data_IF_818783463293
#
_entry.id   IF_818783463293
#
_cell.length_a   1.000
_cell.length_b   1.000
_cell.length_c   1.000
_cell.angle_alpha   90.00
_cell.angle_beta   90.00
_cell.angle_gamma   90.00
#
_symmetry.space_group_name_H-M   'P 1'
#
loop_
_entity.id
_entity.type
_entity.pdbx_description
1 polymer ?
#
# COMPACT_ATOMS: atom_id res chain seq x y z
N UNK A 1 -25.29 -2.20 -15.52
CA UNK A 1 -25.33 -0.77 -15.33
C UNK A 1 -23.85 0.22 -15.41
N UNK A 2 -23.85 0.89 -15.89
CA UNK A 2 -22.48 1.70 -16.11
C UNK A 2 -22.36 2.52 -14.59
N UNK A 3 -21.74 2.51 -13.50
CA UNK A 3 -21.05 3.25 -12.53
C UNK A 3 -20.94 4.05 -12.62
N UNK A 4 -22.24 5.23 -12.04
CA UNK A 4 -22.19 6.84 -12.19
C UNK A 4 -20.29 7.16 -11.71
N UNK A 5 -20.11 8.16 -12.00
CA UNK A 5 -18.82 8.99 -11.69
C UNK A 5 -18.57 9.44 -10.12
N UNK A 6 -17.92 8.42 -9.71
CA UNK A 6 -17.55 8.18 -7.83
C UNK A 6 -16.91 10.06 -7.69
N UNK A 7 -17.82 10.67 -7.03
CA UNK A 7 -17.32 11.93 -6.53
C UNK A 7 -16.19 11.52 -5.54
N UNK A 8 -14.87 11.81 -5.68
CA UNK A 8 -13.60 11.54 -4.99
C UNK A 8 -13.90 12.63 -4.01
N UNK A 9 -14.52 13.14 -3.82
CA UNK A 9 -14.68 14.47 -2.06
C UNK A 9 -15.33 13.33 -1.48
N UNK A 10 -16.16 12.00 -1.14
CA UNK A 10 -17.22 11.63 -0.97
C UNK A 10 -16.16 10.38 -0.10
N UNK A 11 -15.05 9.59 0.08
CA UNK A 11 -14.35 8.49 0.06
C UNK A 11 -13.89 9.23 1.54
N UNK A 12 -14.02 7.93 2.70
CA UNK A 12 -13.24 7.98 3.29
C UNK A 12 -11.75 7.51 3.43
N UNK A 13 -10.78 8.88 3.92
CA UNK A 13 -9.67 8.43 3.98
C UNK A 13 -9.15 8.02 4.89
N UNK A 14 -8.38 6.92 4.42
CA UNK A 14 -7.11 6.35 5.27
C UNK A 14 -5.57 6.84 5.12
N UNK A 15 -4.89 7.44 6.26
CA UNK A 15 -3.57 7.72 6.14
C UNK A 15 -2.55 6.85 6.36
N UNK A 16 -1.34 6.89 6.13
CA UNK A 16 -0.35 6.53 6.10
C UNK A 16 -0.05 5.89 7.92
N UNK A 17 -0.48 7.08 8.69
CA UNK A 17 0.04 6.74 10.31
C UNK A 17 -1.33 5.90 10.65
N UNK A 18 -2.41 5.91 10.23
CA UNK A 18 -3.53 5.33 10.82
C UNK A 18 -3.58 3.77 10.56
N UNK A 19 -2.68 3.33 9.30
CA UNK A 19 -2.90 2.63 8.66
C UNK A 19 -1.47 1.30 9.60
N UNK A 20 -0.12 2.59 9.88
CA UNK A 20 1.39 1.95 11.03
C UNK A 20 0.35 1.40 12.35
N UNK A 21 -0.66 2.51 12.60
CA UNK A 21 -0.70 2.46 13.88
C UNK A 21 -1.59 1.21 14.25
N UNK A 22 -3.06 0.70 13.24
CA UNK A 22 -3.51 -0.24 12.97
C UNK A 22 -2.79 -1.60 12.63
N UNK A 23 -1.72 -1.54 12.16
CA UNK A 23 -0.94 -2.68 11.92
C UNK A 23 0.04 -3.07 13.52
N UNK A 24 0.46 -1.73 14.27
CA UNK A 24 1.11 -2.32 15.60
C UNK A 24 0.31 -2.84 16.08
N UNK A 25 -1.13 -2.29 16.41
CA UNK A 25 -2.44 -2.85 17.52
C UNK A 25 -2.49 -4.54 16.64
N UNK A 26 -2.59 -4.99 15.81
CA UNK A 26 -2.62 -6.12 15.29
C UNK A 26 -1.60 -6.99 15.64
N UNK A 27 -0.51 -6.73 15.42
CA UNK A 27 1.20 -7.53 16.01
C UNK A 27 0.84 -7.76 17.30
N UNK A 28 0.68 -6.45 18.21
CA UNK A 28 0.20 -6.39 19.80
C UNK A 28 -0.62 -7.84 20.11
N UNK A 29 -1.97 -7.95 19.36
CA UNK A 29 -2.80 -9.04 19.70
C UNK A 29 -2.85 -10.08 18.94
N UNK A 30 -1.58 -10.35 17.81
CA UNK A 30 -1.63 -11.39 17.61
C UNK A 30 -0.25 -11.97 18.39
N UNK A 31 0.85 -11.28 19.43
CA UNK A 31 1.76 -11.85 19.72
C UNK A 31 0.98 -11.93 21.13
N UNK A 32 0.19 -11.51 22.22
CA UNK A 32 -0.87 -11.59 22.97
C UNK A 32 -1.55 -12.73 22.76
N UNK A 33 -2.67 -13.05 21.59
CA UNK A 33 -2.84 -14.47 21.55
C UNK A 33 -1.74 -15.23 21.47
N UNK A 34 -0.73 -15.78 21.00
CA UNK A 34 0.16 -16.47 21.32
C UNK A 34 0.54 -17.03 22.57
N UNK A 35 0.99 -15.77 23.34
CA UNK A 35 1.10 -15.88 24.82
C UNK A 35 0.30 -16.71 25.40
N UNK A 36 -1.28 -16.13 25.18
CA UNK A 36 -1.91 -16.52 25.93
C UNK A 36 -2.42 -18.01 25.60
N UNK A 37 -2.33 -18.61 24.51
CA UNK A 37 -2.51 -20.04 24.17
C UNK A 37 -1.25 -20.88 24.66
N UNK A 38 -0.21 -20.46 24.54
CA UNK A 38 0.76 -21.33 25.03
C UNK A 38 0.59 -21.38 26.35
N UNK A 39 0.49 -20.20 27.06
CA UNK A 39 0.29 -20.34 28.41
C UNK A 39 -0.78 -20.98 29.07
N UNK A 40 -2.00 -21.28 28.60
CA UNK A 40 -3.17 -22.41 28.86
C UNK A 40 -2.59 -23.76 28.02
N UNK A 41 -2.38 -23.75 27.07
CA UNK A 41 -1.59 -25.35 26.86
C UNK A 41 -0.28 -25.80 27.84
N UNK A 42 0.45 -24.89 28.42
CA UNK A 42 1.44 -25.62 29.69
C UNK A 42 0.68 -25.50 30.78
N UNK A 43 -0.72 -25.19 31.27
CA UNK A 43 -1.09 -24.91 32.18
C UNK A 43 -2.75 -26.07 32.46
N UNK A 44 -2.52 -26.55 31.20
CA UNK A 44 -3.74 -28.20 30.79
C UNK A 44 -5.05 -27.25 31.38
N UNK A 45 -5.21 -25.77 31.04
CA UNK A 45 -6.34 -25.33 30.36
C UNK A 45 -6.74 -25.52 29.08
N UNK A 46 -8.46 -25.57 28.89
CA UNK A 46 -8.72 -25.76 27.50
C UNK A 46 -8.30 -24.27 26.70
N UNK A 47 -8.40 -24.92 25.43
CA UNK A 47 -7.61 -24.16 24.21
C UNK A 47 -9.10 -24.02 23.31
N UNK A 48 -8.76 -23.02 22.48
CA UNK A 48 -10.43 -22.74 21.59
C UNK A 48 -9.90 -23.94 20.13
N UNK A 49 -10.58 -24.90 19.86
CA UNK A 49 -10.63 -26.41 19.30
C UNK A 49 -9.77 -26.38 18.14
N UNK A 50 -9.67 -25.05 17.20
CA UNK A 50 -8.78 -24.68 16.34
C UNK A 50 -7.04 -24.64 16.66
N UNK A 51 -6.68 -24.80 17.86
CA UNK A 51 -5.13 -25.14 18.32
C UNK A 51 -5.21 -26.51 19.20
N UNK A 52 -6.42 -27.30 19.29
CA UNK A 52 -6.65 -28.44 20.50
C UNK A 52 -5.54 -29.91 19.53
N UNK A 53 -5.55 -29.50 18.92
CA UNK A 53 -4.83 -30.58 17.53
C UNK A 53 -3.21 -29.90 17.15
N UNK A 54 -2.47 -29.25 17.23
CA UNK A 54 -1.44 -28.50 16.35
C UNK A 54 -0.37 -28.74 17.63
N UNK A 55 0.36 -29.25 16.90
CA UNK A 55 2.24 -29.91 17.48
C UNK A 55 2.44 -28.10 17.95
N UNK A 56 3.66 -27.69 18.87
CA UNK A 56 4.03 -26.63 18.77
C UNK A 56 4.51 -25.86 17.73
N UNK A 57 4.85 -27.17 17.10
CA UNK A 57 5.75 -26.59 15.67
C UNK A 57 4.59 -25.89 14.67
N UNK A 58 3.61 -26.78 14.75
CA UNK A 58 1.96 -26.34 13.56
C UNK A 58 1.59 -24.72 14.11
N UNK A 59 1.50 -24.84 15.42
CA UNK A 59 1.34 -23.41 16.36
C UNK A 59 2.09 -22.67 16.46
N UNK A 60 3.53 -22.57 15.98
CA UNK A 60 4.05 -21.20 16.05
C UNK A 60 4.06 -21.38 14.36
N UNK A 61 4.16 -22.18 13.97
CA UNK A 61 3.92 -21.98 12.13
C UNK A 61 2.99 -21.04 11.65
N UNK A 62 1.47 -21.30 12.58
CA UNK A 62 0.30 -20.53 12.30
C UNK A 62 0.18 -19.46 12.52
N UNK A 63 1.42 -18.73 13.60
CA UNK A 63 1.02 -17.60 13.98
C UNK A 63 2.22 -16.62 13.03
N UNK A 64 3.48 -17.58 12.70
CA UNK A 64 4.51 -16.90 11.42
C UNK A 64 3.72 -17.10 10.18
N UNK A 65 2.77 -17.63 10.07
CA UNK A 65 2.03 -17.45 8.54
C UNK A 65 1.05 -16.36 8.91
N UNK A 66 0.37 -16.37 10.22
CA UNK A 66 -0.44 -14.80 10.19
C UNK A 66 0.23 -13.47 10.04
N UNK A 67 1.13 -13.44 11.00
CA UNK A 67 2.13 -12.32 11.11
C UNK A 67 2.44 -11.90 9.34
N UNK A 68 3.24 -12.98 8.57
CA UNK A 68 3.48 -12.76 7.07
C UNK A 68 2.00 -12.28 6.30
N UNK A 69 1.00 -12.61 6.89
CA UNK A 69 -0.33 -11.94 5.88
C UNK A 69 -0.59 -10.77 6.34
N UNK A 70 -0.46 -10.83 7.35
CA UNK A 70 -0.68 -9.21 8.15
C UNK A 70 0.03 -7.87 7.47
N UNK A 71 1.21 -8.59 7.21
CA UNK A 71 2.54 -7.76 7.04
C UNK A 71 2.11 -7.52 5.36
N UNK A 72 2.02 -8.49 4.47
CA UNK A 72 1.71 -8.07 3.18
C UNK A 72 0.51 -7.34 3.47
N UNK A 73 -0.75 -7.49 3.97
CA UNK A 73 -1.80 -6.58 3.46
C UNK A 73 -1.78 -5.04 3.91
N UNK A 74 -0.99 -5.12 4.81
CA UNK A 74 -0.59 -4.17 5.83
C UNK A 74 0.56 -2.91 4.52
N UNK A 75 1.40 -3.61 3.58
CA UNK A 75 2.08 -3.62 2.59
C UNK A 75 1.24 -2.87 1.28
N UNK A 76 0.25 -3.73 1.00
CA UNK A 76 -0.89 -3.33 0.01
C UNK A 76 -1.65 -2.18 0.45
N UNK A 77 -1.95 -2.11 1.99
CA UNK A 77 -3.08 -1.10 2.30
C UNK A 77 -2.26 0.72 2.17
N UNK A 78 -0.81 0.73 2.40
CA UNK A 78 0.27 1.92 2.33
C UNK A 78 0.30 2.02 1.09
N UNK A 79 0.43 1.20 0.22
CA UNK A 79 0.65 1.10 -1.34
C UNK A 79 -0.57 1.95 -2.20
N UNK A 80 -2.03 1.56 -1.31
CA UNK A 80 -2.91 2.30 -2.23
C UNK A 80 -3.41 3.61 -1.74
N UNK A 81 -2.81 4.12 -0.19
CA UNK A 81 -3.48 5.41 0.42
C UNK A 81 -2.34 6.01 -0.71
N UNK A 82 -1.26 5.91 -0.33
CA UNK A 82 -0.44 6.89 -1.25
C UNK A 82 -0.68 7.09 -3.00
N UNK A 83 -0.93 5.91 -3.25
CA UNK A 83 -1.76 5.83 -4.59
C UNK A 83 -2.92 7.07 -4.42
N UNK A 84 -3.94 6.68 -3.82
CA UNK A 84 -4.89 7.52 -3.95
C UNK A 84 -4.24 8.94 -3.64
N UNK A 85 -3.79 9.29 -2.79
CA UNK A 85 -3.11 10.76 -2.28
C UNK A 85 -2.91 11.12 -3.32
N UNK A 86 -1.64 10.28 -4.39
CA UNK A 86 -0.75 11.01 -5.59
C UNK A 86 -1.82 11.13 -6.65
N UNK A 87 -2.84 10.29 -6.97
CA UNK A 87 -3.90 10.42 -7.59
C UNK A 87 -4.65 11.82 -7.55
N UNK A 88 -5.20 11.89 -6.61
CA UNK A 88 -5.60 13.24 -6.10
C UNK A 88 -5.20 14.55 -6.51
N UNK A 89 -3.54 14.26 -5.78
CA UNK A 89 -2.96 15.59 -6.37
C UNK A 89 -2.87 16.09 -7.70
N UNK A 90 -2.63 14.66 -8.33
CA UNK A 90 -2.64 15.05 -10.24
C UNK A 90 -4.13 15.34 -10.30
N UNK A 91 -5.17 14.55 -10.37
CA UNK A 91 -6.39 15.55 -11.02
C UNK A 91 -6.84 16.78 -10.25
N UNK A 92 -6.60 16.83 -9.15
CA UNK A 92 -6.47 18.65 -8.92
C UNK A 92 -6.03 19.25 -9.57
N UNK A 93 -4.46 19.34 -9.74
CA UNK A 93 -3.49 19.57 -10.60
C UNK A 93 -3.89 20.21 -12.02
N UNK A 94 -4.44 19.29 -12.91
CA UNK A 94 -4.97 19.09 -13.94
C UNK A 94 -6.40 19.72 -13.93
N UNK A 95 -7.55 19.83 -13.03
CA UNK A 95 -8.86 20.50 -13.21
C UNK A 95 -8.63 21.56 -12.52
N UNK A 96 -7.49 22.52 -11.98
CA UNK A 96 -7.55 23.71 -11.18
C UNK A 96 -6.74 24.36 -12.22
N UNK A 97 -6.23 23.78 -13.31
CA UNK A 97 -5.47 24.67 -14.16
C UNK A 97 -3.95 25.48 -13.41
N UNK A 98 -3.38 24.67 -12.58
CA UNK A 98 -2.43 25.63 -11.84
C UNK A 98 -1.00 25.73 -12.79
N UNK A 99 -0.46 26.90 -12.55
CA UNK A 99 0.62 27.34 -13.40
C UNK A 99 2.11 26.96 -13.70
N UNK A 100 1.96 26.35 -11.99
CA UNK A 100 3.51 25.65 -11.80
C UNK A 100 3.98 24.40 -12.60
N UNK A 101 5.14 23.77 -12.87
CA UNK A 101 5.76 23.14 -13.97
C UNK A 101 5.51 21.21 -13.72
N UNK A 102 4.96 20.67 -12.58
CA UNK A 102 4.33 20.07 -12.65
C UNK A 102 3.39 19.35 -12.84
N UNK A 103 1.71 21.01 -12.59
CA UNK A 103 0.52 20.74 -13.31
C UNK A 103 0.75 21.33 -14.83
N UNK A 104 1.44 21.83 -15.26
CA UNK A 104 1.68 21.83 -16.83
C UNK A 104 2.13 20.82 -17.57
N UNK A 105 3.14 19.86 -16.64
CA UNK A 105 3.46 18.53 -17.48
C UNK A 105 2.42 17.85 -17.38
N UNK A 106 1.34 17.48 -16.43
CA UNK A 106 0.39 16.87 -16.09
C UNK A 106 -0.65 17.12 -17.10
N UNK A 107 -0.91 18.25 -17.00
CA UNK A 107 -2.07 18.55 -18.10
C UNK A 107 -1.77 18.13 -19.47
N UNK A 108 -0.42 18.46 -20.07
CA UNK A 108 0.37 18.25 -21.20
C UNK A 108 0.15 16.84 -21.39
N UNK A 109 0.55 16.05 -20.92
CA UNK A 109 0.28 14.50 -20.53
C UNK A 109 -1.29 14.12 -20.54
N UNK A 110 -1.94 14.35 -19.60
CA UNK A 110 -3.57 14.25 -19.81
C UNK A 110 -3.99 14.41 -20.89
N UNK A 111 -4.18 15.45 -22.03
CA UNK A 111 -4.74 15.75 -22.94
C UNK A 111 -4.28 14.25 -24.50
N UNK A 112 -2.94 13.85 -23.94
CA UNK A 112 -2.54 13.04 -25.32
C UNK A 112 -2.96 11.69 -24.40
N UNK A 113 -3.46 11.56 -23.44
CA UNK A 113 -4.55 10.50 -23.11
C UNK A 113 -5.87 10.03 -23.74
N UNK A 114 -6.03 8.55 -24.57
CA UNK A 114 -6.93 8.44 -25.06
C UNK A 114 -8.03 8.52 -23.73
N UNK A 115 -10.15 8.67 -24.25
CA UNK A 115 -10.63 8.91 -23.42
C UNK A 115 -10.83 7.71 -22.28
N UNK A 116 -10.37 6.37 -22.39
CA UNK A 116 -10.54 5.42 -21.29
C UNK A 116 -9.08 5.41 -19.96
N UNK A 117 -8.01 5.98 -20.68
CA UNK A 117 -6.88 6.56 -19.81
C UNK A 117 -6.58 7.88 -19.08
N UNK A 118 -7.79 8.86 -19.63
CA UNK A 118 -8.14 9.83 -18.98
C UNK A 118 -8.99 9.71 -17.72
N UNK A 119 -10.00 8.92 -18.15
CA UNK A 119 -10.36 8.17 -16.38
C UNK A 119 -9.70 7.19 -15.80
N UNK A 120 -8.81 6.64 -15.91
CA UNK A 120 -7.54 5.54 -15.46
C UNK A 120 -6.64 5.81 -15.82
N UNK A 121 -6.18 7.07 -15.71
CA UNK A 121 -4.54 7.13 -15.67
C UNK A 121 -3.64 6.38 -15.27
N UNK A 122 -2.68 5.77 -15.76
CA UNK A 122 -1.43 4.68 -15.12
C UNK A 122 -0.47 5.49 -14.10
N UNK A 123 -0.37 4.62 -13.26
CA UNK A 123 -0.17 5.06 -12.37
C UNK A 123 1.64 5.19 -12.50
N UNK A 124 2.39 4.02 -12.79
CA UNK A 124 3.40 3.67 -12.71
C UNK A 124 4.29 4.21 -14.22
N UNK A 125 5.07 3.43 -14.72
CA UNK A 125 5.71 3.45 -16.14
C UNK A 125 4.94 4.18 -17.18
N UNK A 126 5.11 4.81 -17.57
CA UNK A 126 4.52 6.13 -18.72
C UNK A 126 3.20 6.58 -17.99
N UNK A 127 3.31 6.68 -16.62
CA UNK A 127 1.97 7.01 -15.90
C UNK A 127 2.37 8.57 -15.10
N UNK A 128 1.61 8.56 -13.70
CA UNK A 128 1.92 9.49 -13.12
C UNK A 128 2.65 9.95 -12.20
N UNK A 129 3.16 8.74 -12.03
CA UNK A 129 4.78 8.78 -11.18
C UNK A 129 5.82 9.03 -12.40
N UNK A 130 5.69 8.64 -13.61
CA UNK A 130 6.87 8.80 -14.64
C UNK A 130 6.77 10.59 -14.94
N UNK A 131 5.69 11.00 -14.92
CA UNK A 131 5.59 12.48 -15.21
C UNK A 131 5.99 13.25 -13.87
N UNK A 132 6.15 12.86 -13.16
CA UNK A 132 6.34 13.35 -11.60
C UNK A 132 7.96 13.45 -11.93
N UNK A 133 8.63 12.12 -12.46
CA UNK A 133 9.93 12.05 -12.08
C UNK A 133 10.60 13.15 -13.20
N UNK A 134 9.94 12.95 -14.42
CA UNK A 134 10.25 13.70 -15.80
C UNK A 134 10.37 15.23 -15.58
N UNK A 135 9.98 15.86 -15.00
CA UNK A 135 9.76 17.59 -14.38
C UNK A 135 10.99 17.67 -13.44
N UNK A 136 11.66 16.59 -12.70
CA UNK A 136 12.27 17.29 -12.10
C UNK A 136 12.54 17.82 -10.46
N UNK A 137 10.77 18.24 -10.23
CA UNK A 137 10.34 18.84 -8.95
C UNK A 137 11.09 18.02 -8.14
N UNK A 138 11.12 17.15 -7.78
CA UNK A 138 11.88 16.30 -6.60
C UNK A 138 13.14 15.41 -7.10
N UNK A 139 13.67 14.51 -5.47
CA UNK A 139 14.69 13.79 -5.81
C UNK A 139 14.06 12.43 -6.79
N UNK A 140 14.82 12.12 -7.82
CA UNK A 140 14.30 10.50 -8.43
C UNK A 140 14.41 9.40 -7.52
N UNK A 141 15.28 9.75 -7.00
CA UNK A 141 15.42 8.28 -6.26
C UNK A 141 14.44 7.96 -5.06
N UNK A 142 13.60 9.34 -4.01
CA UNK A 142 12.49 9.34 -3.76
C UNK A 142 11.01 8.41 -4.53
N UNK A 143 11.19 8.95 -5.86
CA UNK A 143 9.78 8.38 -6.78
C UNK A 143 10.42 6.78 -7.11
N UNK A 144 12.01 6.64 -7.36
CA UNK A 144 12.39 4.98 -7.67
C UNK A 144 12.43 4.18 -6.39
N UNK A 145 12.01 4.64 -5.39
CA UNK A 145 12.43 4.19 -3.94
C UNK A 145 11.45 3.49 -3.84
N UNK A 146 10.34 4.41 -4.07
CA UNK A 146 8.60 4.05 -3.89
C UNK A 146 8.23 3.09 -5.14
N UNK A 147 8.66 3.33 -6.05
CA UNK A 147 8.23 2.44 -7.71
C UNK A 147 8.76 0.93 -6.82
N UNK A 148 9.67 0.69 -6.15
CA UNK A 148 9.75 -0.87 -5.91
C UNK A 148 8.94 -1.23 -4.96
N UNK A 149 8.22 -0.23 -3.99
CA UNK A 149 6.44 -0.64 -3.41
C UNK A 149 5.95 -1.11 -4.29
N UNK A 150 5.74 -0.95 -5.50
CA UNK A 150 4.72 -1.34 -6.30
C UNK A 150 4.47 -2.83 -7.02
N UNK A 151 5.73 -3.22 -6.84
CA UNK A 151 6.03 -4.34 -7.57
C UNK A 151 5.43 -5.89 -6.88
N UNK A 152 4.97 -5.63 -5.00
CA UNK A 152 4.76 -6.56 -4.36
C UNK A 152 2.76 -6.25 -4.73
N UNK A 153 2.57 -5.37 -5.06
CA UNK A 153 1.07 -5.18 -4.94
C UNK A 153 0.35 -5.76 -5.44
N UNK A 154 0.22 -6.29 -6.95
CA UNK A 154 -0.18 -6.56 -7.98
C UNK A 154 0.02 -8.22 -7.24
N UNK A 155 0.83 -8.72 -6.98
CA UNK A 155 0.81 -10.69 -6.37
C UNK A 155 0.22 -10.51 -5.55
N UNK A 156 0.01 -9.60 -4.30
CA UNK A 156 -0.81 -9.26 -3.35
C UNK A 156 -2.18 -9.35 -3.64
N UNK A 157 -2.46 -8.43 -4.40
CA UNK A 157 -3.86 -7.93 -4.78
C UNK A 157 -4.80 -9.15 -5.96
N UNK A 158 -3.66 -9.98 -5.95
CA UNK A 158 -4.31 -10.84 -7.29
C UNK A 158 -4.30 -12.36 -6.94
N UNK A 159 -4.00 -12.72 -6.06
CA UNK A 159 -4.21 -14.04 -4.92
C UNK A 159 -2.93 -14.53 -5.37
N UNK A 160 -1.93 -14.40 -5.39
CA UNK A 160 -0.24 -14.91 -5.78
C UNK A 160 -0.21 -15.55 -6.81
N UNK A 161 -1.39 -15.85 -8.17
CA UNK A 161 -1.19 -16.29 -8.98
C UNK A 161 -0.01 -16.53 -10.27
N UNK A 162 1.08 -15.92 -9.78
CA UNK A 162 2.32 -15.88 -10.78
C UNK A 162 3.62 -15.50 -9.75
N UNK A 163 4.58 -15.49 -10.47
CA UNK A 163 6.41 -15.35 -10.13
C UNK A 163 6.01 -14.21 -9.11
N UNK A 164 6.63 -14.73 -7.65
CA UNK A 164 6.83 -13.50 -6.33
C UNK A 164 7.87 -12.72 -6.58
N UNK A 165 7.78 -11.56 -6.91
CA UNK A 165 8.32 -10.45 -7.04
C UNK A 165 9.39 -10.52 -5.85
N UNK A 166 10.87 -10.48 -6.17
CA UNK A 166 11.80 -10.32 -4.69
C UNK A 166 11.34 -9.56 -3.76
N UNK A 167 10.93 -8.10 -4.02
CA UNK A 167 10.53 -7.16 -3.00
C UNK A 167 9.32 -7.55 -2.07
N UNK A 168 8.66 -8.76 -2.56
CA UNK A 168 8.21 -9.53 -1.22
C UNK A 168 8.69 -9.95 -0.21
N UNK A 169 9.76 -10.42 -0.31
CA UNK A 169 10.79 -10.68 0.91
C UNK A 169 11.59 -10.02 1.23
N UNK A 170 11.80 -8.37 0.51
CA UNK A 170 12.65 -7.94 1.03
C UNK A 170 12.49 -6.36 1.58
N UNK A 171 10.83 -6.01 1.22
CA UNK A 171 10.20 -4.90 1.89
C UNK A 171 9.48 -5.51 3.36
N UNK A 172 9.58 -4.97 4.23
CA UNK A 172 8.38 -5.17 5.20
C UNK A 172 7.62 -3.47 5.30
N UNK A 173 6.65 -3.81 6.02
CA UNK A 173 5.66 -2.54 6.45
C UNK A 173 6.49 -1.47 6.59
N UNK A 174 7.17 -1.41 7.64
CA UNK A 174 7.74 0.01 8.10
C UNK A 174 8.59 0.21 6.83
N UNK A 175 9.50 -0.41 6.25
CA UNK A 175 9.78 0.27 4.84
C UNK A 175 9.22 1.01 3.76
N UNK A 176 7.69 -0.21 3.29
CA UNK A 176 6.99 0.73 2.71
C UNK A 176 6.80 1.92 2.86
N UNK A 177 5.96 2.02 4.62
CA UNK A 177 5.52 3.20 4.96
C UNK A 177 6.53 4.60 4.61
N UNK A 178 7.89 4.10 4.96
CA UNK A 178 8.60 5.30 5.07
C UNK A 178 9.25 6.01 3.58
N UNK A 179 9.12 4.77 2.40
CA UNK A 179 9.31 4.86 1.37
C UNK A 179 7.85 6.16 0.70
N UNK A 180 6.81 5.69 1.21
CA UNK A 180 5.57 6.06 1.09
C UNK A 180 5.66 7.92 1.76
N UNK A 181 5.90 8.20 2.67
CA UNK A 181 5.60 9.10 3.47
C UNK A 181 6.83 10.01 2.66
N UNK A 182 7.73 9.31 2.69
CA UNK A 182 8.95 10.28 1.76
C UNK A 182 8.72 10.75 0.37
N UNK A 183 8.09 9.68 -0.55
CA UNK A 183 7.22 10.81 -1.36
C UNK A 183 6.21 11.38 -1.15
N UNK A 184 5.01 11.10 -0.49
CA UNK A 184 4.37 12.03 0.17
C UNK A 184 4.18 13.31 0.62
N UNK A 185 6.05 13.69 1.21
CA UNK A 185 6.16 14.77 2.10
C UNK A 185 7.14 15.42 1.22
N UNK A 186 7.49 14.93 0.02
CA UNK A 186 8.58 15.56 -1.68
C UNK A 186 7.50 15.94 -2.34
N UNK A 187 6.62 15.63 -2.00
CA UNK A 187 5.23 16.56 -3.15
C UNK A 187 5.52 18.11 -3.27
N UNK A 188 5.45 18.44 -4.40
CA UNK A 188 5.35 19.95 -4.53
C UNK A 188 3.89 20.45 -4.15
N UNK A 189 3.92 21.56 -3.33
CA UNK A 189 2.52 22.47 -3.13
C UNK A 189 1.90 22.91 -4.54
#
# INVERSE_FOLDING_TARGET
MPLGPIDPDTGERQTLDEIREWHRGMIEALVEQRTSVTRAIREGLAVTTRFATMTDADFDGYFDVQQRELERLTMLNLVASAEASIKDDFFHRVRKNLKDPLSRAYQNWYKELSPGKKRRPDFDEGGILQVLKDVRVMNSHVVEGYRECLRPRHWFGHGRNWDKPVEVDRLDPDDVYDRADALLRAMPT
#
